data_IF_330975930183
#
_entry.id   IF_330975930183
#
_cell.length_a   1.000
_cell.length_b   1.000
_cell.length_c   1.000
_cell.angle_alpha   90.00
_cell.angle_beta   90.00
_cell.angle_gamma   90.00
#
_symmetry.space_group_name_H-M   'P 1'
#
loop_
_entity.id
_entity.type
_entity.pdbx_description
1 polymer ?
#
# COMPACT_ATOMS: atom_id res chain seq x y z
N UNK A 1 10.62 0.53 33.89
CA UNK A 1 9.43 -0.37 33.86
C UNK A 1 9.25 0.17 33.43
N UNK A 2 9.85 0.26 33.44
CA UNK A 2 8.84 -0.62 33.52
C UNK A 2 8.75 0.00 32.88
N UNK A 3 8.81 -0.50 32.56
CA UNK A 3 8.52 -0.55 32.76
C UNK A 3 8.08 -0.51 31.79
N UNK A 4 9.24 -0.20 32.12
CA UNK A 4 8.52 -0.71 31.67
C UNK A 4 8.18 -0.73 31.58
N UNK A 5 8.66 -0.44 31.47
CA UNK A 5 8.19 -1.04 30.93
C UNK A 5 8.09 -0.32 30.68
N UNK A 6 7.51 -0.40 30.62
CA UNK A 6 7.22 -1.12 30.45
C UNK A 6 6.87 -0.82 30.40
N UNK A 7 7.93 -1.10 28.99
CA UNK A 7 6.63 -1.29 29.11
C UNK A 7 6.16 -1.22 28.99
N UNK A 8 6.85 -1.23 28.28
CA UNK A 8 6.01 -1.94 27.97
C UNK A 8 5.60 -1.59 27.87
N UNK A 9 5.78 -2.12 27.43
CA UNK A 9 5.24 -2.16 27.43
C UNK A 9 4.61 -2.31 27.28
N UNK A 10 4.97 -2.47 27.09
CA UNK A 10 4.24 -2.85 26.57
C UNK A 10 4.06 -2.72 26.10
N UNK A 11 4.16 -2.98 25.72
CA UNK A 11 3.14 -3.26 25.41
C UNK A 11 3.10 -3.62 24.94
N UNK A 12 3.79 -4.00 24.62
CA UNK A 12 2.81 -3.69 24.18
C UNK A 12 2.99 -4.05 24.33
N UNK A 13 2.57 -4.28 24.42
CA UNK A 13 2.37 -4.67 24.24
C UNK A 13 1.94 -4.60 23.82
N UNK A 14 2.56 -5.11 23.96
CA UNK A 14 1.59 -5.80 24.09
C UNK A 14 1.17 -5.99 23.77
N UNK A 15 1.96 -6.65 23.64
CA UNK A 15 1.47 -7.19 23.65
C UNK A 15 0.95 -7.00 22.49
N UNK A 16 1.28 -6.83 22.69
CA UNK A 16 -0.07 -7.26 22.53
C UNK A 16 0.40 -6.93 20.48
N UNK A 17 -0.79 -6.47 19.83
CA UNK A 17 -0.13 -6.16 18.78
C UNK A 17 0.36 -5.24 18.29
N UNK A 18 1.13 -5.05 17.36
CA UNK A 18 1.59 -3.28 17.42
C UNK A 18 1.16 -2.97 15.87
N UNK A 19 -0.02 -2.29 15.90
CA UNK A 19 -0.34 -1.27 14.67
C UNK A 19 0.44 -0.59 13.80
N UNK A 20 0.20 -0.74 12.96
CA UNK A 20 0.49 0.30 11.73
C UNK A 20 -0.04 2.09 12.21
N UNK A 21 0.60 3.00 12.51
CA UNK A 21 0.30 4.17 12.43
C UNK A 21 -0.75 4.95 11.49
N UNK A 22 -1.71 5.52 12.18
CA UNK A 22 -2.55 6.44 10.90
C UNK A 22 -1.63 7.00 10.00
N UNK A 23 -1.96 6.74 8.82
CA UNK A 23 -0.87 7.26 7.48
C UNK A 23 -2.14 8.78 7.04
N UNK A 24 -1.54 9.70 7.07
CA UNK A 24 -2.84 10.97 6.37
C UNK A 24 -1.89 11.30 5.01
N UNK A 25 -2.58 11.80 4.46
CA UNK A 25 -2.69 11.97 3.06
C UNK A 25 -3.12 11.29 2.01
N UNK A 26 -2.92 11.47 0.62
CA UNK A 26 -3.22 10.81 -0.65
C UNK A 26 -2.01 9.48 -1.14
N UNK A 27 -0.58 9.96 -0.56
CA UNK A 27 0.32 8.91 -1.09
C UNK A 27 0.89 8.41 -0.08
N UNK A 28 0.70 6.89 -0.41
CA UNK A 28 1.78 5.94 0.63
C UNK A 28 2.91 5.24 -0.22
N UNK A 29 4.13 5.70 0.40
CA UNK A 29 5.40 4.97 -0.44
C UNK A 29 5.51 3.74 0.25
N UNK A 30 5.48 2.60 -0.70
CA UNK A 30 5.38 1.38 -0.54
C UNK A 30 6.92 0.98 -1.56
N UNK A 31 8.02 0.04 -0.38
CA UNK A 31 8.95 -0.15 -0.94
C UNK A 31 9.35 -1.46 -0.78
N UNK A 32 9.57 -2.40 -1.95
CA UNK A 32 9.51 -3.60 -2.26
C UNK A 32 10.84 -4.20 -2.97
N UNK A 33 11.38 -5.17 -1.99
CA UNK A 33 12.91 -5.80 -2.44
C UNK A 33 13.15 -6.42 -3.34
N UNK A 34 14.70 -6.28 -3.91
CA UNK A 34 14.72 -7.13 -5.37
C UNK A 34 15.65 -8.16 -4.56
N UNK A 35 15.98 -9.01 -5.41
CA UNK A 35 16.70 -10.35 -4.88
C UNK A 35 18.34 -10.25 -3.99
N UNK A 36 18.40 -9.20 -4.85
CA UNK A 36 19.74 -8.68 -4.22
C UNK A 36 19.73 -7.89 -3.06
N UNK A 37 18.15 -7.67 -2.61
CA UNK A 37 18.12 -6.54 -1.30
C UNK A 37 17.99 -5.39 -1.15
N UNK A 38 18.16 -4.88 -2.65
CA UNK A 38 17.79 -3.25 -2.65
C UNK A 38 16.62 -3.39 -2.90
N UNK A 39 15.85 -1.59 -2.21
CA UNK A 39 14.16 -1.54 -2.29
C UNK A 39 13.81 -0.90 -3.69
N UNK A 40 13.06 -1.16 -4.18
CA UNK A 40 12.38 0.03 -4.93
C UNK A 40 10.82 0.40 -4.15
N UNK A 41 10.93 1.75 -4.45
CA UNK A 41 10.02 2.68 -3.87
C UNK A 41 8.97 3.34 -4.70
N UNK A 42 7.91 3.00 -4.49
CA UNK A 42 6.48 3.35 -5.77
C UNK A 42 5.44 4.02 -5.06
N UNK A 43 5.01 5.51 -5.03
CA UNK A 43 3.79 6.09 -4.38
C UNK A 43 3.03 5.03 -5.23
N UNK A 44 1.90 5.19 -3.87
CA UNK A 44 0.48 4.12 -4.60
C UNK A 44 -0.29 5.42 -3.47
N UNK A 45 -1.84 4.70 -4.03
CA UNK A 45 -3.05 4.79 -3.56
C UNK A 45 -3.36 4.18 -2.53
N UNK A 46 -4.05 4.49 -1.25
CA UNK A 46 -4.19 3.50 -0.43
C UNK A 46 -5.76 4.27 0.73
N UNK A 47 -6.14 2.79 1.07
CA UNK A 47 -7.19 3.08 2.22
C UNK A 47 -6.58 2.50 3.35
N UNK A 48 -7.38 3.23 4.55
CA UNK A 48 -6.47 2.63 5.96
C UNK A 48 -8.15 1.98 6.68
N UNK A 49 -7.91 0.64 6.91
CA UNK A 49 -8.90 0.15 7.40
C UNK A 49 -9.05 -1.11 8.82
N UNK A 50 -9.16 -0.93 9.92
CA UNK A 50 -8.69 -2.06 11.02
C UNK A 50 -7.33 -2.47 11.18
N UNK A 51 -6.38 -1.25 10.86
CA UNK A 51 -4.98 -0.97 11.31
C UNK A 51 -4.14 -1.87 9.73
N UNK A 52 -4.93 -2.01 8.66
CA UNK A 52 -4.30 -2.63 7.76
C UNK A 52 -4.12 -1.46 6.70
N UNK A 53 -3.73 -1.69 5.52
CA UNK A 53 -3.17 -0.39 4.06
C UNK A 53 -3.78 -1.35 3.45
N UNK A 54 -4.73 -0.98 2.66
CA UNK A 54 -5.04 -1.81 1.39
C UNK A 54 -4.73 -1.17 0.21
N UNK A 55 -4.29 -1.43 -0.48
CA UNK A 55 -3.76 -0.77 -2.22
C UNK A 55 -3.69 -1.84 -3.26
N UNK A 56 -4.51 -0.67 -4.09
CA UNK A 56 -4.50 -1.65 -5.12
C UNK A 56 -3.36 -1.56 -6.49
N UNK A 57 -2.96 -2.58 -7.35
CA UNK A 57 -1.93 -2.31 -8.29
C UNK A 57 -2.03 -3.53 -9.16
N UNK A 58 -1.81 -3.50 -10.11
CA UNK A 58 -1.63 -4.52 -11.06
C UNK A 58 -0.42 -5.41 -11.17
N UNK A 59 -1.25 -6.49 -11.39
CA UNK A 59 -0.81 -8.08 -10.82
C UNK A 59 0.88 -8.08 -12.20
N UNK A 60 0.55 -7.46 -13.25
CA UNK A 60 2.11 -7.74 -13.99
C UNK A 60 3.29 -6.82 -13.08
N UNK A 61 3.06 -5.50 -12.60
CA UNK A 61 3.57 -4.81 -11.99
C UNK A 61 4.95 -5.80 -11.15
N UNK A 62 6.60 -4.74 -11.05
CA UNK A 62 7.27 -5.24 -10.88
C UNK A 62 7.05 -5.09 -9.39
N UNK A 63 6.47 -4.50 -8.81
CA UNK A 63 5.94 -4.63 -7.46
C UNK A 63 5.31 -5.60 -6.94
N UNK A 64 4.58 -6.24 -7.66
CA UNK A 64 3.95 -7.58 -7.35
C UNK A 64 4.80 -8.36 -7.34
N UNK A 65 5.46 -8.18 -8.56
CA UNK A 65 6.35 -9.82 -8.32
C UNK A 65 7.55 -9.50 -7.35
N UNK A 66 7.97 -8.68 -6.94
CA UNK A 66 8.75 -8.59 -5.73
C UNK A 66 8.43 -8.95 -4.61
N UNK A 67 7.17 -8.51 -4.33
CA UNK A 67 6.36 -8.93 -3.01
C UNK A 67 6.01 -10.39 -3.03
N UNK A 68 5.70 -10.78 -4.26
CA UNK A 68 5.21 -12.41 -4.06
C UNK A 68 6.32 -13.15 -3.87
N UNK A 69 7.47 -12.83 -3.70
CA UNK A 69 8.62 -13.79 -3.62
C UNK A 69 9.15 -13.06 -2.05
N UNK A 70 9.15 -12.05 -1.85
CA UNK A 70 9.60 -11.16 -0.55
C UNK A 70 8.44 -10.26 -0.04
N UNK A 71 7.50 -11.03 0.80
CA UNK A 71 6.46 -9.88 1.54
C UNK A 71 6.57 -8.95 2.59
N UNK A 72 7.84 -9.08 2.89
CA UNK A 72 8.31 -7.85 3.30
C UNK A 72 8.39 -6.07 2.69
N UNK A 73 7.95 -5.13 3.34
CA UNK A 73 7.35 -3.91 2.84
C UNK A 73 8.46 -3.13 3.89
N UNK A 74 8.55 -1.65 3.23
CA UNK A 74 8.48 -0.33 4.40
C UNK A 74 7.83 0.40 4.00
N UNK A 75 6.74 1.23 4.53
CA UNK A 75 5.52 2.10 4.24
C UNK A 75 5.89 3.48 4.81
N UNK A 76 5.83 4.52 4.31
CA UNK A 76 5.62 5.66 4.53
C UNK A 76 4.45 6.51 4.17
N UNK A 77 4.29 7.47 4.58
CA UNK A 77 3.90 9.04 3.77
C UNK A 77 4.20 9.43 2.95
N UNK A 78 4.20 9.98 1.67
CA UNK A 78 4.79 10.71 0.73
C UNK A 78 4.18 11.21 -0.18
N UNK A 79 4.75 12.20 -0.64
CA UNK A 79 4.12 13.04 -1.80
C UNK A 79 3.85 12.51 -2.99
N UNK A 80 3.10 12.89 -4.27
CA UNK A 80 2.90 12.15 -5.61
C UNK A 80 4.29 11.74 -6.21
N UNK A 81 5.31 12.27 -5.66
CA UNK A 81 6.41 12.01 -7.03
C UNK A 81 6.93 11.02 -5.90
N UNK A 82 6.68 10.60 -4.61
CA UNK A 82 7.40 9.96 -4.06
C UNK A 82 8.61 10.80 -3.25
N UNK A 83 8.36 11.51 -2.49
CA UNK A 83 9.22 12.05 -1.37
C UNK A 83 8.89 11.83 -0.44
N UNK A 84 9.80 10.87 0.67
CA UNK A 84 8.72 10.93 1.94
C UNK A 84 8.68 11.92 3.14
N UNK A 85 7.31 12.10 3.49
CA UNK A 85 7.18 12.74 4.89
C UNK A 85 6.77 12.16 6.09
N UNK A 86 7.56 11.45 6.30
CA UNK A 86 7.92 10.89 7.12
C UNK A 86 9.41 9.19 7.52
N UNK A 87 9.37 8.96 8.32
CA UNK A 87 10.38 7.57 8.32
C UNK A 87 9.70 6.17 8.00
N UNK A 88 10.17 5.93 6.91
CA UNK A 88 9.69 4.20 6.44
C UNK A 88 9.67 3.05 8.07
N UNK A 89 8.58 2.55 7.61
CA UNK A 89 8.07 1.75 8.86
C UNK A 89 7.78 0.39 7.95
N UNK A 90 8.53 -0.64 8.88
CA UNK A 90 8.55 -2.23 8.53
C UNK A 90 7.14 -2.69 8.18
N UNK A 91 6.87 -3.10 7.40
CA UNK A 91 5.27 -4.25 7.39
C UNK A 91 5.55 -5.29 6.47
N UNK A 92 4.08 -5.73 6.79
CA UNK A 92 4.17 -7.02 5.41
C UNK A 92 2.88 -6.84 4.61
N UNK A 93 3.40 -7.11 3.16
CA UNK A 93 2.33 -7.32 2.25
C UNK A 93 1.55 -9.02 2.22
N UNK A 94 0.31 -8.55 1.90
CA UNK A 94 -0.46 -10.03 1.51
C UNK A 94 -1.33 -9.70 0.20
N UNK A 95 -1.97 -10.36 -0.34
CA UNK A 95 -2.81 -10.73 -1.72
C UNK A 95 -4.02 -10.89 -0.95
N UNK A 96 -5.04 -10.29 -1.05
CA UNK A 96 -6.25 -10.50 -0.64
C UNK A 96 -6.66 -11.63 -2.12
N UNK A 97 -7.96 -11.94 -1.73
CA UNK A 97 -8.93 -12.94 -2.54
C UNK A 97 -9.40 -11.86 -3.85
N UNK A 98 -9.62 -11.90 -5.00
CA UNK A 98 -10.17 -11.37 -5.88
C UNK A 98 -11.80 -10.67 -5.30
N UNK A 99 -12.49 -11.40 -4.74
CA UNK A 99 -13.73 -11.20 -3.69
C UNK A 99 -13.66 -9.88 -3.25
N UNK A 100 -12.71 -9.36 -2.85
CA UNK A 100 -12.36 -8.25 -2.04
C UNK A 100 -11.74 -6.78 -3.15
N UNK A 101 -11.85 -7.25 -4.02
CA UNK A 101 -11.27 -6.40 -5.14
C UNK A 101 -12.32 -4.84 -5.52
N UNK A 102 -13.99 -5.33 -5.11
CA UNK A 102 -14.77 -4.55 -5.40
C UNK A 102 -15.11 -3.70 -4.09
N UNK A 103 -15.03 -3.88 -3.22
CA UNK A 103 -15.09 -3.80 -1.96
C UNK A 103 -13.70 -2.38 -2.03
N UNK A 104 -13.17 -2.50 -2.41
CA UNK A 104 -11.54 -2.12 -2.04
C UNK A 104 -12.03 -0.88 -3.03
N UNK A 105 -12.08 -0.76 -4.17
CA UNK A 105 -12.42 -0.42 -5.11
C UNK A 105 -13.42 0.92 -4.89
N UNK A 106 -14.33 0.84 -3.67
CA UNK A 106 -15.34 1.55 -3.69
C UNK A 106 -14.82 2.74 -2.24
N UNK A 107 -13.87 1.85 -1.64
CA UNK A 107 -12.99 2.61 -0.80
C UNK A 107 -12.41 3.84 -0.98
N UNK A 108 -11.77 3.20 -2.12
CA UNK A 108 -10.70 4.23 -2.52
C UNK A 108 -11.30 5.04 -3.93
N UNK A 109 -12.78 4.86 -4.21
CA UNK A 109 -13.48 5.87 -4.87
C UNK A 109 -13.78 7.02 -4.02
N UNK A 110 -14.29 6.26 -3.18
CA UNK A 110 -15.03 7.05 -1.84
C UNK A 110 -13.79 8.19 -1.10
N UNK A 111 -12.58 7.59 -1.16
CA UNK A 111 -11.66 8.37 -0.31
C UNK A 111 -11.03 9.65 -1.62
N UNK A 112 -10.48 8.56 -2.80
CA UNK A 112 -9.95 10.14 -4.13
C UNK A 112 -11.27 10.58 -4.87
N UNK A 113 -12.53 10.48 -4.74
CA UNK A 113 -13.57 11.06 -5.72
C UNK A 113 -13.19 12.35 -6.35
N UNK A 114 -12.73 13.25 -5.94
CA UNK A 114 -12.01 14.82 -6.28
C UNK A 114 -10.91 14.31 -7.64
N UNK A 115 -9.99 13.32 -7.08
CA UNK A 115 -8.76 13.24 -7.73
C UNK A 115 -9.01 12.39 -9.21
N UNK A 116 -10.35 11.56 -8.69
CA UNK A 116 -10.88 10.67 -9.76
C UNK A 116 -11.33 11.41 -11.14
N UNK A 117 -12.20 12.83 -10.79
CA UNK A 117 -12.21 13.30 -11.57
C UNK A 117 -11.97 14.20 -11.83
N UNK A 118 -10.29 13.77 -11.53
CA UNK A 118 -9.69 14.59 -12.81
C UNK A 118 -8.72 13.75 -13.73
N UNK A 119 -8.65 12.16 -12.79
CA UNK A 119 -7.69 11.24 -13.63
C UNK A 119 -8.51 10.87 -14.27
N UNK A 120 -10.27 10.75 -14.73
CA UNK A 120 -10.11 9.66 -15.55
C UNK A 120 -10.12 9.49 -16.87
N UNK A 121 -10.46 11.52 -17.73
CA UNK A 121 -10.28 11.82 -18.68
C UNK A 121 -8.73 11.03 -19.37
N UNK A 122 -7.47 11.30 -18.08
CA UNK A 122 -6.04 10.69 -18.69
C UNK A 122 -6.22 9.42 -18.69
N UNK A 123 -6.90 8.71 -17.59
CA UNK A 123 -6.95 7.20 -18.02
C UNK A 123 -7.84 6.99 -19.08
N UNK A 124 -8.64 8.00 -19.66
CA UNK A 124 -9.30 7.03 -21.02
C UNK A 124 -8.46 7.06 -22.29
N UNK A 125 -7.79 8.45 -22.30
CA UNK A 125 -6.83 8.60 -23.43
C UNK A 125 -6.12 7.60 -23.17
N UNK A 126 -5.08 7.35 -22.41
CA UNK A 126 -3.88 6.29 -22.28
C UNK A 126 -4.79 5.16 -22.51
N UNK A 127 -5.88 4.78 -22.38
CA UNK A 127 -6.47 2.90 -22.43
C UNK A 127 -6.69 2.96 -23.92
N UNK A 128 -6.78 4.24 -24.81
CA UNK A 128 -7.22 3.91 -26.12
C UNK A 128 -5.44 3.92 -26.59
N UNK A 129 -4.83 4.37 -26.27
CA UNK A 129 -3.38 4.04 -26.63
C UNK A 129 -3.23 3.08 -26.62
N UNK A 130 -3.58 2.08 -25.46
CA UNK A 130 -3.28 0.52 -25.31
C UNK A 130 -4.18 -0.58 -26.26
N UNK A 131 -4.53 0.17 -27.28
CA UNK A 131 -5.70 -0.61 -28.15
C UNK A 131 -4.82 -2.23 -29.24
N UNK A 132 -5.58 -3.00 -28.13
CA UNK A 132 -5.26 -4.30 -28.97
C UNK A 132 -4.25 -4.84 -27.77
N UNK A 133 -4.11 -4.66 -26.41
CA UNK A 133 -3.30 -4.54 -25.30
C UNK A 133 -4.30 -5.54 -24.56
N UNK A 134 -3.99 -6.14 -23.76
CA UNK A 134 -5.00 -6.99 -22.83
C UNK A 134 -4.26 -6.36 -21.22
N UNK A 135 -5.62 -5.50 -20.66
CA UNK A 135 -5.52 -4.61 -19.73
C UNK A 135 -4.66 -5.67 -18.22
N UNK A 136 -3.94 -5.02 -17.33
CA UNK A 136 -3.40 -5.53 -16.46
C UNK A 136 -4.81 -6.02 -15.44
N UNK A 137 -4.40 -6.98 -14.93
CA UNK A 137 -5.32 -7.24 -14.09
C UNK A 137 -5.18 -6.79 -12.73
N UNK A 138 -6.05 -6.00 -11.78
CA UNK A 138 -5.49 -5.52 -10.20
C UNK A 138 -5.84 -6.73 -9.47
N UNK A 139 -4.80 -6.16 -8.32
CA UNK A 139 -4.89 -7.02 -7.56
C UNK A 139 -4.63 -6.16 -6.11
N UNK A 140 -5.34 -6.53 -5.02
CA UNK A 140 -5.47 -6.04 -3.99
C UNK A 140 -4.41 -6.67 -2.72
N UNK A 141 -3.14 -5.55 -1.94
CA UNK A 141 -2.51 -5.57 -1.17
C UNK A 141 -3.00 -5.13 0.10
N UNK A 142 -3.17 -5.77 0.91
CA UNK A 142 -3.33 -5.65 2.73
C UNK A 142 -1.54 -5.98 3.24
N UNK A 143 -1.91 -4.60 3.82
CA UNK A 143 -0.34 -4.40 4.23
C UNK A 143 -0.78 -4.12 5.74
N UNK A 144 0.31 -4.74 6.48
CA UNK A 144 -0.01 -5.14 7.79
C UNK A 144 1.38 -4.92 8.89
N UNK A 145 1.34 -4.33 9.92
CA UNK A 145 2.78 -4.47 10.88
C UNK A 145 3.24 -5.77 10.88
N UNK A 146 4.84 -5.48 10.77
CA UNK A 146 5.55 -6.76 10.56
C UNK A 146 5.83 -7.53 11.57
#
# INVERSE_FOLDING_TARGET
MSELAFVEHPERQQQGTVELPVIPGKYLSITSFKRNGSGVATPVWFVQEAGQLLVQTDADSGKVKRIRRNSQVLVAPCTATGRLLADPVPARAEFLPDAELGRVERLLAAKYRIDLLVIKPIRAAQAALRRGRPRPKPVILAVSPA
#
